data_IF_578577621678
#
_entry.id   IF_578577621678
#
_cell.length_a   1.000
_cell.length_b   1.000
_cell.length_c   1.000
_cell.angle_alpha   90.00
_cell.angle_beta   90.00
_cell.angle_gamma   90.00
#
_symmetry.space_group_name_H-M   'P 1'
#
loop_
_entity.id
_entity.type
_entity.pdbx_description
1 polymer ?
#
# COMPACT_ATOMS: atom_id res chain seq x y z
N UNK A 1 -11.98 7.05 -17.44
CA UNK A 1 -10.44 7.20 -16.83
C UNK A 1 -9.85 5.71 -17.41
N UNK A 2 -8.86 5.54 -18.01
CA UNK A 2 -8.49 4.08 -18.68
C UNK A 2 -7.38 4.18 -17.43
N UNK A 3 -8.07 2.79 -16.85
CA UNK A 3 -7.03 2.11 -15.94
C UNK A 3 -5.43 1.98 -16.30
N UNK A 4 -4.23 2.56 -15.07
CA UNK A 4 -3.33 2.96 -15.42
C UNK A 4 -2.54 1.19 -15.73
N UNK A 5 -2.28 0.62 -16.39
CA UNK A 5 -1.35 -0.86 -15.95
C UNK A 5 -0.49 -1.14 -14.98
N UNK A 6 -0.96 -1.98 -14.41
CA UNK A 6 -0.15 -2.21 -13.06
C UNK A 6 1.24 -2.85 -12.78
N UNK A 7 1.95 -2.30 -12.41
CA UNK A 7 3.27 -2.63 -12.16
C UNK A 7 3.98 -3.53 -12.14
N UNK A 8 4.77 -4.27 -12.55
CA UNK A 8 5.64 -5.42 -12.21
C UNK A 8 5.72 -6.24 -10.90
N UNK A 9 5.93 -5.28 -9.93
CA UNK A 9 5.79 -5.45 -8.47
C UNK A 9 4.37 -6.07 -7.96
N UNK A 10 3.54 -4.81 -8.51
CA UNK A 10 2.20 -5.51 -8.25
C UNK A 10 2.12 -6.69 -8.68
N UNK A 11 1.67 -6.91 -10.02
CA UNK A 11 0.91 -8.34 -10.71
C UNK A 11 1.98 -9.22 -10.12
N UNK A 12 3.20 -9.12 -9.61
CA UNK A 12 3.87 -10.32 -8.43
C UNK A 12 3.02 -10.31 -7.08
N UNK A 13 2.83 -9.18 -6.51
CA UNK A 13 2.02 -9.23 -5.08
C UNK A 13 0.49 -9.97 -5.11
N UNK A 14 -0.29 -9.67 -6.74
CA UNK A 14 -1.53 -10.08 -7.07
C UNK A 14 -1.28 -11.83 -7.05
N UNK A 15 -0.50 -12.03 -7.80
CA UNK A 15 -0.04 -13.24 -8.01
C UNK A 15 0.18 -14.48 -6.52
N UNK A 16 1.02 -13.85 -5.55
CA UNK A 16 1.63 -14.43 -4.50
C UNK A 16 0.24 -14.03 -3.69
N UNK A 17 -0.99 -13.56 -3.16
CA UNK A 17 -2.02 -13.33 -2.75
C UNK A 17 -2.67 -14.62 -3.41
N UNK A 18 -2.69 -14.52 -4.39
CA UNK A 18 -3.93 -15.77 -4.94
C UNK A 18 -3.45 -17.00 -4.94
N UNK A 19 -2.12 -17.26 -5.17
CA UNK A 19 -1.63 -18.67 -4.68
C UNK A 19 -1.83 -18.81 -2.98
N UNK A 20 -1.40 -18.01 -2.18
CA UNK A 20 -2.10 -18.30 -0.80
C UNK A 20 -3.18 -18.14 -0.56
N UNK A 21 -4.24 -18.02 -1.27
CA UNK A 21 -5.82 -17.77 -1.51
C UNK A 21 -5.87 -19.27 -1.52
N UNK A 22 -5.58 -19.71 -3.08
CA UNK A 22 -5.94 -20.67 -3.34
C UNK A 22 -5.25 -22.30 -2.15
N UNK A 23 -4.11 -22.02 -1.61
CA UNK A 23 -3.49 -22.84 -0.84
C UNK A 23 -4.17 -22.69 -0.16
N UNK A 24 -4.83 -21.98 0.67
CA UNK A 24 -5.41 -21.78 2.11
C UNK A 24 -6.59 -22.90 2.14
N UNK A 25 -7.39 -22.26 0.64
CA UNK A 25 -8.63 -23.24 0.75
C UNK A 25 -8.72 -24.25 0.47
N UNK A 26 -7.06 -25.13 -0.38
CA UNK A 26 -7.21 -26.35 -0.65
C UNK A 26 -6.42 -26.85 0.74
N UNK A 27 -6.23 -26.39 1.71
CA UNK A 27 -6.12 -27.37 3.10
C UNK A 27 -7.23 -26.88 3.38
N UNK A 28 -7.85 -26.37 4.00
CA UNK A 28 -9.00 -26.62 4.38
C UNK A 28 -9.99 -27.92 3.82
N UNK A 29 -10.22 -27.64 2.34
CA UNK A 29 -10.61 -28.51 1.67
C UNK A 29 -10.31 -30.08 2.25
N UNK A 30 -9.37 -29.90 2.14
CA UNK A 30 -8.19 -31.38 2.49
C UNK A 30 -8.15 -31.62 4.01
N UNK A 31 -8.50 -30.76 4.82
CA UNK A 31 -8.88 -31.15 6.65
C UNK A 31 -10.14 -31.29 6.47
N UNK A 32 -11.45 -31.27 5.43
CA UNK A 32 -12.38 -31.59 5.43
C UNK A 32 -12.96 -33.18 5.17
N UNK A 33 -12.02 -33.59 3.79
CA UNK A 33 -11.75 -34.19 3.15
C UNK A 33 -11.37 -35.44 4.19
N UNK A 34 -10.18 -35.34 5.42
CA UNK A 34 -9.62 -36.15 5.89
C UNK A 34 -10.70 -36.61 7.23
N UNK A 35 -11.64 -35.85 7.49
CA UNK A 35 -12.55 -35.92 8.48
C UNK A 35 -14.09 -36.64 7.92
N UNK A 36 -13.67 -36.53 6.83
CA UNK A 36 -15.00 -37.30 6.35
C UNK A 36 -14.28 -38.93 6.25
N UNK A 37 -13.31 -39.00 5.65
CA UNK A 37 -12.71 -40.06 5.40
C UNK A 37 -12.86 -41.05 7.09
N UNK A 38 -12.19 -39.92 7.93
CA UNK A 38 -12.38 -40.85 9.52
C UNK A 38 -14.07 -41.79 9.62
N UNK A 39 -15.00 -40.24 9.26
CA UNK A 39 -16.16 -40.71 9.24
C UNK A 39 -17.07 -42.22 8.56
N UNK A 40 -15.67 -43.12 7.53
CA UNK A 40 -15.80 -44.13 6.50
C UNK A 40 -16.67 -43.20 5.35
N UNK A 41 -16.93 -42.01 5.07
CA UNK A 41 -17.40 -41.16 4.05
C UNK A 41 -16.81 -41.62 2.57
N UNK A 42 -16.90 -41.43 1.51
CA UNK A 42 -16.26 -41.39 0.92
C UNK A 42 -15.75 -39.87 0.17
N UNK A 43 -14.48 -39.80 0.62
CA UNK A 43 -13.21 -38.64 0.22
C UNK A 43 -12.47 -38.29 -0.72
N UNK A 44 -12.46 -36.91 -1.24
CA UNK A 44 -11.93 -36.98 -2.30
C UNK A 44 -10.35 -37.26 -2.19
N UNK A 45 -9.74 -37.72 -3.34
CA UNK A 45 -8.08 -37.61 -3.10
C UNK A 45 -7.04 -36.27 -3.13
N UNK A 46 -6.26 -36.25 -2.20
CA UNK A 46 -5.38 -35.09 -1.96
C UNK A 46 -5.01 -34.87 -3.45
N UNK A 47 -5.10 -35.57 -4.74
CA UNK A 47 -4.26 -34.74 -6.78
C UNK A 47 -5.26 -34.59 -6.94
N UNK A 48 -6.70 -34.61 -6.38
CA UNK A 48 -8.20 -34.32 -7.11
C UNK A 48 -7.88 -32.80 -6.35
N UNK A 49 -7.69 -32.68 -5.17
CA UNK A 49 -7.88 -30.94 -4.53
C UNK A 49 -6.73 -30.60 -4.67
N UNK A 50 -5.59 -30.77 -5.75
CA UNK A 50 -4.92 -30.05 -5.75
C UNK A 50 -4.83 -29.24 -7.27
N UNK A 51 -5.60 -30.43 -8.18
CA UNK A 51 -5.93 -30.05 -9.18
C UNK A 51 -7.58 -28.94 -8.91
N UNK A 52 -7.99 -29.17 -8.91
CA UNK A 52 -9.19 -28.25 -8.17
C UNK A 52 -8.80 -26.86 -7.96
N UNK A 53 -7.69 -26.99 -7.10
CA UNK A 53 -7.10 -25.64 -7.24
C UNK A 53 -6.00 -25.04 -7.14
N UNK A 54 -5.77 -26.01 -8.31
CA UNK A 54 -4.39 -25.60 -9.22
C UNK A 54 -3.21 -24.96 -8.23
N UNK A 55 -2.74 -26.09 -7.33
CA UNK A 55 -1.83 -26.11 -6.13
C UNK A 55 -0.94 -26.67 -5.96
N UNK A 56 0.06 -27.11 -6.00
CA UNK A 56 1.06 -28.05 -5.74
C UNK A 56 0.41 -29.51 -4.39
N UNK A 57 0.32 -30.70 -4.73
CA UNK A 57 0.23 -31.60 -4.07
C UNK A 57 0.88 -31.40 -2.26
N UNK A 58 2.27 -31.38 -2.65
CA UNK A 58 2.98 -31.03 -1.81
C UNK A 58 3.00 -30.13 -0.66
N UNK A 59 2.78 -28.80 -1.10
CA UNK A 59 2.58 -27.72 -0.83
C UNK A 59 1.48 -27.84 0.31
N UNK A 60 0.12 -28.16 -0.47
CA UNK A 60 -1.09 -28.74 0.69
C UNK A 60 -0.42 -29.68 2.14
N UNK A 61 0.11 -30.60 1.86
CA UNK A 61 0.77 -31.69 2.61
C UNK A 61 1.55 -31.10 3.51
N UNK A 62 2.75 -30.17 3.60
CA UNK A 62 3.25 -29.55 3.90
C UNK A 62 3.10 -28.16 4.84
N UNK A 63 1.75 -27.63 4.18
CA UNK A 63 0.64 -26.70 5.06
C UNK A 63 -0.45 -27.54 6.48
N UNK A 64 -0.71 -28.65 5.91
CA UNK A 64 -1.70 -28.96 6.86
C UNK A 64 -0.74 -29.83 7.78
N UNK A 65 0.79 -30.10 7.62
CA UNK A 65 1.59 -30.71 8.61
C UNK A 65 2.17 -29.79 9.61
N UNK A 66 1.60 -28.62 8.97
CA UNK A 66 2.20 -27.84 10.22
C UNK A 66 3.18 -26.63 9.95
N UNK A 67 3.43 -26.72 8.36
CA UNK A 67 4.37 -25.83 7.75
C UNK A 67 4.50 -24.65 7.69
N UNK A 68 5.10 -23.82 7.65
CA UNK A 68 5.27 -21.74 6.91
C UNK A 68 5.06 -22.16 6.09
N UNK A 69 5.11 -21.28 4.91
CA UNK A 69 5.26 -20.48 3.75
C UNK A 69 6.57 -20.05 3.96
N UNK A 70 6.84 -19.63 3.02
CA UNK A 70 7.97 -18.58 2.98
C UNK A 70 7.48 -17.00 3.75
N UNK A 71 6.48 -16.53 3.11
CA UNK A 71 5.71 -15.36 3.53
C UNK A 71 5.73 -15.10 4.92
N UNK A 72 5.52 -16.57 5.72
CA UNK A 72 5.43 -16.40 7.33
C UNK A 72 6.54 -16.54 7.99
N UNK A 73 7.20 -17.09 7.36
CA UNK A 73 8.64 -17.06 7.60
C UNK A 73 9.47 -15.93 7.44
N UNK A 74 9.19 -15.03 6.60
CA UNK A 74 9.49 -13.93 6.52
C UNK A 74 9.10 -12.62 7.34
N UNK A 75 7.83 -13.27 7.99
CA UNK A 75 6.72 -12.08 8.49
C UNK A 75 7.34 -12.10 9.99
N UNK A 76 7.98 -12.83 10.30
CA UNK A 76 8.54 -13.30 11.68
C UNK A 76 10.01 -13.09 11.88
N UNK A 77 10.55 -12.72 11.15
CA UNK A 77 11.75 -11.88 10.72
C UNK A 77 11.38 -10.35 10.88
N UNK A 78 10.42 -9.74 11.25
CA UNK A 78 10.15 -8.27 10.47
C UNK A 78 10.15 -7.72 11.89
N UNK A 79 10.51 -6.69 11.71
CA UNK A 79 11.38 -5.36 12.87
C UNK A 79 9.68 -4.94 13.29
N UNK A 80 9.00 -4.88 12.42
CA UNK A 80 7.66 -3.85 12.91
C UNK A 80 6.34 -5.42 12.51
N UNK A 81 5.58 -5.56 13.65
CA UNK A 81 4.47 -6.02 13.00
C UNK A 81 3.42 -6.15 11.61
N UNK A 82 2.92 -6.85 11.65
CA UNK A 82 2.05 -6.50 10.10
C UNK A 82 0.81 -5.55 10.38
N UNK A 83 0.40 -5.45 11.85
CA UNK A 83 -0.44 -4.34 12.47
C UNK A 83 0.61 -3.11 12.36
N UNK A 84 1.13 -3.20 12.72
CA UNK A 84 2.26 -1.54 13.11
C UNK A 84 2.69 -0.96 11.69
N UNK A 85 3.12 -2.06 10.42
CA UNK A 85 3.60 -1.60 9.43
C UNK A 85 2.34 -1.66 8.50
N UNK A 86 1.12 -1.88 9.00
CA UNK A 86 -0.27 -1.26 8.06
C UNK A 86 -0.52 -0.04 8.66
N UNK A 87 -0.09 0.17 9.75
CA UNK A 87 -0.47 1.49 10.52
C UNK A 87 0.31 2.68 9.85
N UNK A 88 1.72 2.17 9.80
CA UNK A 88 2.64 3.05 8.77
C UNK A 88 2.28 3.22 7.70
N UNK A 89 1.73 2.06 6.98
CA UNK A 89 1.39 3.13 5.40
C UNK A 89 -0.07 3.74 5.35
N UNK A 90 -1.56 3.50 6.57
CA UNK A 90 -1.98 4.42 6.78
C UNK A 90 -1.64 5.64 6.70
N UNK A 91 -0.79 5.75 7.68
CA UNK A 91 0.14 6.79 8.31
C UNK A 91 0.70 7.97 6.77
N UNK A 92 1.63 7.06 6.19
CA UNK A 92 1.85 7.46 4.89
C UNK A 92 0.94 7.89 3.86
N UNK A 93 -0.68 7.17 4.09
CA UNK A 93 -1.64 7.57 2.99
C UNK A 93 -2.56 8.88 3.49
N UNK A 94 -2.38 9.13 4.63
CA UNK A 94 -3.19 10.27 5.53
C UNK A 94 -2.32 11.85 4.99
N UNK A 95 -0.91 11.14 5.12
CA UNK A 95 0.60 12.22 4.96
C UNK A 95 0.31 12.42 3.12
N UNK A 96 -0.05 12.01 2.29
CA UNK A 96 -0.10 12.17 0.77
C UNK A 96 -1.39 13.08 1.01
N UNK A 97 -2.80 12.43 1.54
CA UNK A 97 -3.72 12.91 1.39
C UNK A 97 -3.92 14.59 1.81
N UNK A 98 -3.25 15.04 2.59
CA UNK A 98 -3.22 16.30 3.06
C UNK A 98 -1.98 16.99 2.28
N UNK A 99 -1.41 16.32 1.03
CA UNK A 99 -0.53 17.15 0.39
C UNK A 99 0.90 17.47 0.72
N UNK A 100 1.42 16.22 2.05
CA UNK A 100 2.80 16.18 2.43
C UNK A 100 2.91 15.14 2.55
N UNK A 101 3.23 14.73 1.34
CA UNK A 101 3.92 13.27 1.66
C UNK A 101 5.33 12.61 1.53
N UNK A 102 5.57 12.00 2.49
CA UNK A 102 6.68 11.73 3.30
C UNK A 102 7.88 11.07 2.33
N UNK A 103 9.23 11.55 2.95
CA UNK A 103 10.29 11.25 2.08
C UNK A 103 10.59 9.71 2.47
N UNK A 104 11.40 8.99 2.19
CA UNK A 104 11.80 8.00 2.52
C UNK A 104 12.67 7.87 3.92
N UNK A 105 13.54 9.18 4.14
CA UNK A 105 13.99 9.63 5.50
C UNK A 105 12.74 9.49 7.09
N UNK A 106 11.91 9.85 6.03
CA UNK A 106 10.62 10.38 7.07
C UNK A 106 10.22 9.07 7.60
N UNK A 107 10.08 8.09 6.60
CA UNK A 107 9.32 6.80 6.61
C UNK A 107 9.88 6.23 7.81
N UNK A 108 11.48 6.09 7.41
CA UNK A 108 12.32 5.31 8.10
C UNK A 108 12.41 5.70 9.87
N UNK A 109 12.20 6.91 9.96
CA UNK A 109 12.05 8.12 10.85
C UNK A 109 10.91 7.17 11.63
N UNK A 110 9.85 7.18 11.49
CA UNK A 110 8.27 6.88 12.12
C UNK A 110 8.48 5.31 12.07
N UNK A 111 9.32 4.84 11.23
CA UNK A 111 9.30 3.11 11.12
C UNK A 111 10.24 2.62 12.99
N UNK A 112 11.10 3.85 12.97
CA UNK A 112 12.10 3.67 14.16
C UNK A 112 11.65 3.68 15.16
N UNK A 113 10.68 4.85 15.23
CA UNK A 113 10.17 5.17 16.41
C UNK A 113 9.01 4.19 16.68
N UNK A 114 8.09 3.95 16.18
CA UNK A 114 7.34 2.54 16.47
C UNK A 114 8.21 1.20 16.54
N UNK A 115 9.25 1.25 16.25
CA UNK A 115 10.10 -0.06 16.46
C UNK A 115 10.76 0.34 18.00
N UNK A 116 11.35 1.39 18.42
CA UNK A 116 11.73 1.77 20.11
C UNK A 116 11.04 1.60 20.95
N UNK A 117 9.31 1.87 20.91
CA UNK A 117 8.57 2.16 21.49
C UNK A 117 7.71 0.78 21.99
N UNK A 118 7.44 -0.29 20.60
CA UNK A 118 7.12 -1.82 20.85
C UNK A 118 8.10 -2.78 21.24
N UNK A 119 9.14 -2.52 20.54
CA UNK A 119 10.54 -3.56 20.27
C UNK A 119 12.17 -3.09 20.34
N UNK A 120 12.18 -2.57 21.52
CA UNK A 120 13.37 -1.65 21.82
C UNK A 120 14.40 -2.88 21.35
N UNK A 121 14.54 -4.31 22.12
CA UNK A 121 15.11 -5.45 21.72
C UNK A 121 15.48 -5.70 20.66
N UNK A 122 14.72 -5.21 19.23
CA UNK A 122 15.00 -5.30 17.72
C UNK A 122 16.50 -4.55 17.40
N UNK A 123 16.46 -4.49 16.48
CA UNK A 123 17.87 -4.58 15.48
C UNK A 123 17.58 -3.01 14.76
N UNK A 124 17.74 -1.66 15.35
CA UNK A 124 17.85 -0.28 14.15
C UNK A 124 17.45 -0.43 13.00
N UNK A 125 16.20 0.00 12.57
CA UNK A 125 16.09 0.12 11.05
C UNK A 125 16.74 0.52 10.04
N UNK A 126 17.34 -0.37 9.17
CA UNK A 126 18.45 0.15 8.08
C UNK A 126 17.86 0.63 7.07
N UNK A 127 18.92 1.28 5.90
CA UNK A 127 17.94 1.65 4.69
C UNK A 127 17.64 1.02 3.87
N UNK A 128 18.06 -0.38 3.42
CA UNK A 128 16.83 -1.31 2.49
C UNK A 128 15.78 -0.93 3.51
N UNK A 129 15.30 -1.69 4.66
CA UNK A 129 14.29 -1.46 4.92
C UNK A 129 13.38 -0.78 4.33
N UNK A 130 13.24 0.66 3.62
CA UNK A 130 11.86 1.17 3.39
C UNK A 130 12.07 0.80 2.02
N UNK A 131 12.65 0.37 1.17
CA UNK A 131 12.70 0.03 -0.04
C UNK A 131 11.54 -1.61 0.24
N UNK A 132 11.92 -2.36 1.00
CA UNK A 132 11.10 -3.25 1.31
C UNK A 132 9.76 -3.09 1.62
N UNK A 133 9.39 -2.39 2.89
CA UNK A 133 8.21 -1.85 2.93
C UNK A 133 7.58 -1.77 1.84
N UNK A 134 8.24 -0.88 1.02
CA UNK A 134 7.43 -0.34 -0.24
C UNK A 134 6.82 -1.54 -1.15
N UNK A 135 7.75 -2.07 -0.97
CA UNK A 135 7.76 -3.45 -1.94
C UNK A 135 6.46 -4.74 -1.33
N UNK A 136 6.47 -3.98 -0.15
CA UNK A 136 5.23 -5.20 0.45
C UNK A 136 3.78 -4.65 0.86
N UNK A 137 4.32 -2.73 0.57
CA UNK A 137 2.60 -1.84 0.70
C UNK A 137 2.59 -1.58 -1.52
N UNK A 138 1.93 -2.42 -2.12
CA UNK A 138 1.44 -1.98 -3.35
C UNK A 138 0.76 -0.82 -3.78
N UNK A 139 0.03 -0.32 -2.36
CA UNK A 139 -0.58 0.76 -2.84
C UNK A 139 0.36 2.16 -2.56
N UNK A 140 1.57 1.50 -1.87
CA UNK A 140 2.47 2.85 -2.16
C UNK A 140 3.35 2.85 -2.67
N UNK A 141 3.69 3.83 -3.99
CA UNK A 141 4.53 4.40 -4.82
C UNK A 141 5.77 5.52 -4.40
N UNK A 142 6.96 5.05 -5.07
CA UNK A 142 7.31 6.91 -4.60
C UNK A 142 7.51 7.14 -6.29
N UNK A 143 7.27 8.44 -6.36
CA UNK A 143 7.36 9.90 -7.20
C UNK A 143 8.50 10.82 -7.00
N UNK A 144 9.28 11.65 -7.90
CA UNK A 144 9.87 12.73 -7.93
C UNK A 144 9.06 14.03 -7.38
N UNK A 145 9.12 14.51 -6.84
CA UNK A 145 8.47 16.05 -6.23
C UNK A 145 8.41 16.98 -6.78
N UNK A 146 7.54 17.97 -7.50
CA UNK A 146 7.98 18.84 -8.20
C UNK A 146 7.80 19.82 -7.32
N UNK A 147 8.79 21.28 -7.25
CA UNK A 147 8.48 22.05 -6.62
C UNK A 147 7.45 22.72 -7.06
N UNK A 148 7.14 24.08 -6.66
CA UNK A 148 6.12 24.80 -7.10
C UNK A 148 7.26 25.71 -8.15
N UNK A 149 6.43 25.84 -9.32
CA UNK A 149 6.98 26.70 -10.00
C UNK A 149 7.23 28.00 -9.64
N UNK A 150 8.59 28.53 -9.89
CA UNK A 150 9.11 29.48 -8.93
C UNK A 150 8.31 30.96 -9.45
N UNK A 151 7.93 30.66 -10.46
CA UNK A 151 7.21 32.14 -11.19
C UNK A 151 6.19 32.38 -10.43
N UNK A 152 5.63 31.14 -10.39
CA UNK A 152 4.06 30.94 -9.96
C UNK A 152 4.16 31.46 -8.21
N UNK A 153 5.02 31.22 -7.31
CA UNK A 153 5.31 31.42 -6.48
C UNK A 153 5.48 32.75 -6.13
N UNK A 154 6.00 33.49 -6.92
CA UNK A 154 6.67 35.00 -6.77
C UNK A 154 5.19 35.51 -7.42
N UNK A 155 4.43 35.49 -7.94
CA UNK A 155 3.25 36.03 -8.33
C UNK A 155 2.07 35.66 -7.70
N UNK A 156 2.01 34.80 -6.66
CA UNK A 156 1.12 35.04 -5.35
C UNK A 156 1.02 36.06 -4.19
N UNK A 157 1.28 37.14 -4.48
CA UNK A 157 0.71 38.49 -3.42
C UNK A 157 -0.45 38.42 -2.82
N UNK A 158 -1.12 38.90 -1.69
CA UNK A 158 -2.21 38.90 -1.31
C UNK A 158 -3.23 39.46 -2.05
N UNK A 159 -3.11 40.44 -2.38
CA UNK A 159 -3.85 41.32 -3.69
C UNK A 159 -3.87 40.79 -4.60
N UNK A 160 -3.34 39.71 -4.80
CA UNK A 160 -3.74 39.14 -6.75
C UNK A 160 -4.43 37.90 -6.54
N UNK A 161 -3.94 36.99 -4.83
CA UNK A 161 -4.85 35.69 -4.30
C UNK A 161 -6.30 36.67 -4.11
N UNK A 162 -6.47 37.38 -3.03
CA UNK A 162 -7.86 38.40 -3.34
C UNK A 162 -9.00 38.56 -4.34
N UNK A 163 -8.12 39.41 -5.33
CA UNK A 163 -8.76 39.56 -6.32
C UNK A 163 -9.15 38.42 -7.15
N UNK A 164 -8.46 37.38 -7.02
CA UNK A 164 -9.09 36.28 -7.72
C UNK A 164 -10.44 35.64 -6.96
N UNK A 165 -10.34 35.29 -5.78
CA UNK A 165 -11.12 34.99 -4.82
C UNK A 165 -12.38 35.27 -4.91
N UNK A 166 -11.93 36.94 -5.49
CA UNK A 166 -13.49 37.53 -5.40
C UNK A 166 -14.23 37.93 -6.99
N UNK A 167 -12.99 37.52 -7.79
CA UNK A 167 -13.56 37.07 -9.23
C UNK A 167 -14.11 35.91 -9.15
N UNK A 168 -13.76 34.92 -8.28
CA UNK A 168 -14.30 33.29 -8.38
C UNK A 168 -15.75 33.68 -7.18
N UNK A 169 -15.91 34.66 -6.57
CA UNK A 169 -17.06 34.66 -5.92
C UNK A 169 -18.23 35.02 -7.10
N UNK A 170 -17.79 36.61 -7.49
CA UNK A 170 -18.74 36.69 -8.54
C UNK A 170 -19.16 35.85 -9.46
N UNK A 171 -18.14 35.18 -10.21
CA UNK A 171 -18.53 34.81 -11.30
C UNK A 171 -19.09 33.05 -11.23
N UNK A 172 -19.10 32.76 -10.12
CA UNK A 172 -19.30 31.54 -10.00
C UNK A 172 -19.84 31.04 -8.45
N UNK A 173 -20.12 31.72 -7.04
CA UNK A 173 -20.75 31.79 -5.96
C UNK A 173 -22.37 32.76 -6.12
N UNK A 174 -21.86 34.31 -6.62
CA UNK A 174 -23.02 34.51 -6.77
C UNK A 174 -24.17 34.40 -8.50
N UNK A 175 -23.53 34.19 -9.58
CA UNK A 175 -24.15 33.48 -10.47
C UNK A 175 -24.76 32.13 -10.10
N UNK A 176 -24.64 31.86 -9.50
CA UNK A 176 -25.18 30.12 -8.87
C UNK A 176 -24.77 28.76 -9.54
N UNK A 177 -23.60 28.95 -10.24
CA UNK A 177 -22.81 27.74 -10.98
C UNK A 177 -22.94 26.79 -10.75
N UNK A 178 -23.92 25.97 -11.05
CA UNK A 178 -24.15 24.25 -10.81
C UNK A 178 -22.65 23.33 -10.64
N UNK A 179 -22.78 22.89 -9.42
CA UNK A 179 -21.41 21.96 -9.18
C UNK A 179 -21.46 20.89 -10.17
N UNK A 180 -22.47 20.89 -11.10
CA UNK A 180 -21.77 19.45 -12.68
C UNK A 180 -21.31 20.46 -13.57
N UNK A 181 -21.43 21.64 -13.26
CA UNK A 181 -20.23 22.58 -14.83
C UNK A 181 -19.43 23.03 -13.99
N UNK A 182 -18.79 22.91 -12.55
CA UNK A 182 -17.47 23.10 -12.24
C UNK A 182 -16.35 21.86 -12.38
N UNK A 183 -15.50 22.00 -13.34
CA UNK A 183 -14.41 20.28 -13.49
C UNK A 183 -13.38 21.41 -12.97
N UNK A 184 -12.70 20.23 -11.74
CA UNK A 184 -11.47 20.70 -11.24
C UNK A 184 -10.68 19.97 -12.56
N UNK A 185 -9.48 21.22 -12.85
CA UNK A 185 -8.22 20.58 -13.75
C UNK A 185 -7.11 21.07 -13.43
N UNK A 186 -6.70 19.99 -12.22
CA UNK A 186 -5.68 20.22 -11.64
C UNK A 186 -4.97 18.43 -10.92
N UNK A 187 -3.90 17.67 -11.47
CA UNK A 187 -3.47 16.91 -10.31
C UNK A 187 -1.80 17.41 -10.16
N UNK A 188 -1.32 18.30 -9.22
CA UNK A 188 0.31 19.06 -9.06
C UNK A 188 0.39 18.33 -7.20
N UNK A 189 0.94 17.38 -7.08
CA UNK A 189 1.81 17.62 -5.71
C UNK A 189 2.97 18.31 -5.52
N UNK A 190 2.91 19.50 -5.14
CA UNK A 190 3.96 20.55 -4.65
C UNK A 190 4.00 20.17 -2.81
N UNK A 191 5.17 19.37 -2.75
CA UNK A 191 5.91 19.88 -1.31
C UNK A 191 5.61 21.47 -0.74
N UNK A 192 5.42 21.50 0.32
CA UNK A 192 5.78 22.95 1.33
C UNK A 192 7.38 23.16 1.46
N UNK A 193 7.66 24.21 1.18
CA UNK A 193 9.07 24.64 1.55
C UNK A 193 9.69 24.64 0.33
N UNK A 194 10.95 25.12 0.68
CA UNK A 194 12.10 25.29 -0.31
C UNK A 194 12.89 23.79 -0.37
N UNK A 195 12.57 22.82 0.03
CA UNK A 195 13.03 21.73 -0.58
C UNK A 195 13.17 20.98 -1.97
N UNK A 196 13.80 20.81 -1.97
CA UNK A 196 14.76 20.64 -3.86
C UNK A 196 14.24 19.37 -4.32
N UNK A 197 13.88 19.01 -5.38
CA UNK A 197 13.40 17.84 -6.30
C UNK A 197 14.18 16.27 -5.19
N UNK A 198 13.20 16.10 -4.36
CA UNK A 198 13.15 14.77 -3.69
C UNK A 198 12.28 13.44 -3.93
N UNK A 199 12.72 12.36 -3.48
CA UNK A 199 11.76 11.12 -3.78
C UNK A 199 10.89 11.03 -2.85
N UNK A 200 9.61 11.22 -2.75
CA UNK A 200 8.25 11.24 -1.98
C UNK A 200 7.46 9.92 -2.15
N UNK A 201 6.86 9.47 -1.52
CA UNK A 201 5.94 8.85 -1.21
C UNK A 201 4.69 9.37 -1.87
N UNK A 202 3.97 8.41 -2.84
CA UNK A 202 2.86 8.59 -3.94
C UNK A 202 2.10 7.45 -3.41
N UNK A 203 0.37 7.83 -3.52
CA UNK A 203 -0.77 6.70 -3.43
C UNK A 203 -0.68 6.63 -5.26
#
# INVERSE_FOLDING_TARGET
MVARPKSKLQKQHEATEDRERHLKAAVEKYREQVERKARGEKSRSLRNIAEEFCVDKMAILQKYNGGHTIQEQNATKQKLTAAEEKALADWVIERCSQALPPNRIQIRLHAEHIRQQHHPDKDSIGDAWVTRFLARHPTLSTGWSRSLDTQRAQCLSPNVVKAWFDTVKEGVVDDAVPPECIWGMDETNCPRGNLGKERVAKI
#
